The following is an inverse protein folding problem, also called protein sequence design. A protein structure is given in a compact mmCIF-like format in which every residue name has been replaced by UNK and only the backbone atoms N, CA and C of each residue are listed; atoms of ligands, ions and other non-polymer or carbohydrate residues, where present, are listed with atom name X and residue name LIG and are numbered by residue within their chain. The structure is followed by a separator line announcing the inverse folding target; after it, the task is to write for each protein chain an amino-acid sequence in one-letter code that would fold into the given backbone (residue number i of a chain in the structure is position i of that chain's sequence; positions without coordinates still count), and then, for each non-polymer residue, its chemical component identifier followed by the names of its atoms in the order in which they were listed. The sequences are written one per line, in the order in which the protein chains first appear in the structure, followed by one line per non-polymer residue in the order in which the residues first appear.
data_IF_545303554625
#
_entry.id   IF_545303554625
#
_cell.length_a   1.000
_cell.length_b   1.000
_cell.length_c   1.000
_cell.angle_alpha   90.00
_cell.angle_beta   90.00
_cell.angle_gamma   90.00
#
_symmetry.space_group_name_H-M   'P 1'
#
loop_
_entity.id
_entity.type
_entity.pdbx_description
1 polymer ?
#
# COMPACT_ATOMS: atom_id res chain seq x y z
N UNK A 1 9.22 51.10 -8.33
CA UNK A 1 9.09 49.72 -8.42
C UNK A 1 10.00 48.74 -7.56
N UNK A 2 9.35 48.36 -6.60
CA UNK A 2 10.09 47.08 -6.53
C UNK A 2 8.99 45.87 -6.85
N UNK A 3 9.53 44.97 -7.75
CA UNK A 3 9.52 43.87 -8.35
C UNK A 3 8.98 43.07 -7.36
N UNK A 4 7.84 42.62 -6.78
CA UNK A 4 7.17 41.69 -5.99
C UNK A 4 7.35 40.44 -6.74
N UNK A 5 8.65 39.68 -6.92
CA UNK A 5 8.74 38.36 -7.46
C UNK A 5 7.68 37.50 -7.09
N UNK A 6 6.28 37.23 -7.17
CA UNK A 6 5.67 36.79 -6.81
C UNK A 6 6.51 35.27 -6.90
N UNK A 7 7.04 34.91 -5.70
CA UNK A 7 7.04 33.28 -5.21
C UNK A 7 5.92 32.02 -5.82
N UNK A 8 5.99 32.15 -6.86
CA UNK A 8 5.76 30.83 -7.67
C UNK A 8 5.66 29.59 -6.29
N UNK A 9 3.82 29.65 -6.04
CA UNK A 9 4.19 28.75 -4.97
C UNK A 9 5.01 27.03 -5.36
N UNK A 10 5.62 26.70 -5.03
CA UNK A 10 6.22 25.81 -5.82
C UNK A 10 5.80 24.31 -5.44
N UNK A 11 4.52 23.69 -6.15
CA UNK A 11 4.22 22.43 -6.24
C UNK A 11 4.92 21.33 -5.98
N UNK A 12 4.57 20.91 -5.10
CA UNK A 12 5.53 19.56 -4.33
C UNK A 12 5.64 18.46 -5.96
N UNK A 13 6.81 18.39 -6.27
CA UNK A 13 7.37 17.39 -7.68
C UNK A 13 7.17 16.21 -7.24
N UNK A 14 5.64 15.58 -7.82
CA UNK A 14 5.10 14.51 -7.98
C UNK A 14 5.53 13.37 -9.06
N UNK A 15 6.11 12.15 -8.83
CA UNK A 15 6.66 11.36 -10.20
C UNK A 15 5.75 10.01 -10.02
N UNK A 16 5.33 9.11 -10.51
CA UNK A 16 4.07 8.08 -10.55
C UNK A 16 5.26 7.21 -11.47
N UNK A 17 5.93 5.61 -10.91
CA UNK A 17 6.87 5.27 -11.77
C UNK A 17 5.84 3.71 -12.02
N UNK A 18 5.03 3.38 -13.13
CA UNK A 18 4.77 2.05 -13.32
C UNK A 18 6.30 1.36 -13.54
N UNK A 19 6.35 0.08 -12.48
CA UNK A 19 7.45 -0.86 -13.02
C UNK A 19 6.78 -2.28 -13.64
N UNK A 20 7.05 -2.43 -14.26
CA UNK A 20 7.05 -4.09 -15.33
C UNK A 20 5.35 -4.15 -15.63
N UNK A 21 4.84 -4.97 -16.24
CA UNK A 21 3.80 -5.22 -17.02
C UNK A 21 2.54 -4.36 -16.09
N UNK A 22 2.22 -4.90 -15.19
CA UNK A 22 1.28 -4.58 -14.14
C UNK A 22 1.36 -2.94 -14.03
N UNK A 23 2.37 -2.69 -13.80
CA UNK A 23 2.67 -1.37 -13.16
C UNK A 23 2.06 -0.33 -14.49
N UNK A 24 3.10 -0.76 -15.72
CA UNK A 24 2.88 -0.29 -17.09
C UNK A 24 1.76 0.57 -17.41
N UNK A 25 0.41 -0.97 -17.26
CA UNK A 25 -1.03 -1.02 -17.54
C UNK A 25 -1.68 0.04 -16.29
N UNK A 26 -1.03 0.27 -15.02
CA UNK A 26 -1.87 1.31 -14.02
C UNK A 26 -1.42 2.47 -14.47
N UNK A 27 -0.13 2.84 -14.95
CA UNK A 27 0.29 4.39 -15.24
C UNK A 27 -0.82 4.47 -16.90
N UNK A 28 -0.75 3.69 -17.40
CA UNK A 28 -1.49 4.11 -18.84
C UNK A 28 -3.19 4.47 -18.52
N UNK A 29 -3.71 3.85 -17.49
CA UNK A 29 -5.00 4.04 -16.79
C UNK A 29 -5.03 5.59 -16.19
N UNK A 30 -4.00 5.61 -15.09
CA UNK A 30 -4.28 6.93 -14.88
C UNK A 30 -4.26 8.22 -15.64
N UNK A 31 -3.08 7.94 -16.66
CA UNK A 31 -3.47 8.81 -17.85
C UNK A 31 -4.35 8.78 -18.68
N UNK A 32 -5.01 7.55 -19.02
CA UNK A 32 -6.55 8.09 -19.79
C UNK A 32 -7.72 8.45 -18.60
N UNK A 33 -7.12 8.52 -17.60
CA UNK A 33 -8.12 8.76 -16.27
C UNK A 33 -7.86 10.05 -16.22
N UNK A 34 -7.14 10.85 -16.62
CA UNK A 34 -6.97 12.62 -16.60
C UNK A 34 -5.99 12.66 -15.49
N UNK A 35 -5.71 11.82 -14.63
CA UNK A 35 -5.08 12.09 -13.48
C UNK A 35 -3.87 12.97 -13.58
N UNK A 36 -3.73 14.63 -12.90
CA UNK A 36 -3.13 15.65 -13.27
C UNK A 36 -1.89 15.85 -12.09
N UNK A 37 -0.95 16.61 -12.32
CA UNK A 37 -0.08 17.46 -11.05
C UNK A 37 1.09 16.32 -10.61
N UNK A 38 1.38 15.14 -11.92
CA UNK A 38 1.89 14.05 -11.50
C UNK A 38 2.96 13.94 -12.66
N UNK A 39 3.84 13.59 -13.03
CA UNK A 39 5.04 13.47 -13.74
C UNK A 39 4.58 11.32 -13.78
N UNK A 40 4.07 11.10 -14.98
CA UNK A 40 4.67 9.51 -15.40
C UNK A 40 5.57 8.82 -16.23
N UNK A 41 6.38 7.50 -15.35
CA UNK A 41 7.90 7.12 -15.78
C UNK A 41 6.82 5.70 -15.67
N UNK A 42 7.17 4.90 -17.25
CA UNK A 42 7.04 3.28 -17.50
C UNK A 42 8.74 3.05 -17.46
N UNK A 43 8.95 2.18 -16.46
CA UNK A 43 9.94 1.22 -16.52
C UNK A 43 9.52 -0.16 -16.66
N UNK A 44 10.61 -1.03 -17.64
CA UNK A 44 10.32 -2.44 -17.77
C UNK A 44 11.37 -3.03 -18.72
N UNK A 45 10.92 -4.16 -18.45
CA UNK A 45 12.61 -4.75 -19.60
C UNK A 45 11.97 -5.18 -20.70
N UNK A 46 10.52 -5.45 -21.25
CA UNK A 46 10.24 -5.71 -22.42
C UNK A 46 9.44 -4.57 -22.93
N UNK A 47 10.27 -4.60 -24.06
CA UNK A 47 10.13 -3.32 -25.24
C UNK A 47 9.26 -3.07 -25.73
N UNK A 48 7.94 -4.49 -26.26
CA UNK A 48 7.36 -4.18 -26.56
C UNK A 48 6.21 -3.64 -25.58
N UNK A 49 5.96 -3.86 -24.31
CA UNK A 49 5.47 -3.12 -23.40
C UNK A 49 5.65 -1.38 -23.32
N UNK A 50 6.70 -1.20 -23.17
CA UNK A 50 7.14 -0.20 -23.10
C UNK A 50 6.67 1.17 -24.30
N UNK A 51 6.67 0.60 -25.81
CA UNK A 51 6.13 0.32 -26.46
C UNK A 51 5.00 1.33 -26.90
N UNK A 52 4.07 0.79 -26.12
CA UNK A 52 2.48 0.84 -25.87
C UNK A 52 2.16 1.51 -24.84
N UNK A 53 3.30 2.43 -23.72
CA UNK A 53 3.00 2.75 -22.43
C UNK A 53 3.06 4.40 -23.63
N UNK A 54 1.92 4.85 -22.76
CA UNK A 54 1.45 6.30 -22.62
C UNK A 54 2.39 7.35 -21.95
N UNK A 55 3.09 6.98 -20.89
CA UNK A 55 4.22 7.57 -20.09
C UNK A 55 5.21 8.60 -20.82
N UNK A 56 5.18 9.52 -20.13
CA UNK A 56 6.07 10.88 -21.23
C UNK A 56 7.40 10.23 -20.95
N UNK A 57 7.59 9.73 -19.47
CA UNK A 57 9.20 9.12 -19.66
C UNK A 57 9.21 7.41 -19.85
N UNK A 58 9.92 6.56 -20.87
CA UNK A 58 10.55 5.54 -20.74
C UNK A 58 11.57 4.75 -20.67
N UNK A 59 11.70 4.20 -19.25
CA UNK A 59 13.07 3.35 -19.28
C UNK A 59 12.70 1.84 -19.41
N UNK A 60 13.60 1.56 -20.26
CA UNK A 60 13.95 0.15 -20.68
C UNK A 60 15.27 -0.39 -20.00
N UNK A 61 15.34 -1.23 -19.18
CA UNK A 61 15.98 -1.40 -17.75
C UNK A 61 16.42 -2.91 -18.67
N UNK A 62 17.96 -3.51 -18.47
CA UNK A 62 18.23 -4.55 -18.65
C UNK A 62 18.75 -4.86 -19.80
N UNK A 63 18.68 -4.40 -20.66
CA UNK A 63 19.03 -4.26 -22.39
C UNK A 63 19.96 -4.97 -22.65
N UNK A 64 21.23 -5.54 -22.29
CA UNK A 64 22.16 -6.56 -22.38
C UNK A 64 21.65 -7.66 -21.60
N UNK A 65 20.96 -7.47 -20.83
CA UNK A 65 20.60 -8.99 -20.04
C UNK A 65 19.53 -9.82 -21.07
N UNK A 66 18.75 -8.98 -21.34
CA UNK A 66 17.02 -9.54 -22.06
C UNK A 66 17.02 -8.94 -23.50
N UNK A 67 17.86 -8.53 -23.88
CA UNK A 67 17.58 -8.34 -25.06
C UNK A 67 15.98 -7.29 -25.55
N UNK A 68 15.60 -6.82 -24.51
CA UNK A 68 14.16 -6.13 -24.82
C UNK A 68 13.20 -7.28 -24.38
N UNK A 69 13.36 -8.63 -24.26
CA UNK A 69 12.24 -9.46 -24.29
C UNK A 69 11.46 -9.95 -22.95
N UNK A 70 11.95 -9.15 -21.67
CA UNK A 70 11.57 -9.19 -20.44
C UNK A 70 12.24 -10.56 -19.65
N UNK A 71 11.60 -10.12 -18.22
CA UNK A 71 12.46 -10.91 -16.85
C UNK A 71 12.01 -12.46 -17.12
N UNK A 72 10.95 -13.02 -18.33
CA UNK A 72 10.21 -14.11 -17.87
C UNK A 72 10.21 -14.27 -16.37
N UNK A 73 9.04 -13.89 -16.00
CA UNK A 73 9.10 -14.01 -14.57
C UNK A 73 9.92 -14.40 -13.63
N UNK A 74 11.07 -14.15 -13.82
CA UNK A 74 12.16 -14.42 -12.87
C UNK A 74 12.31 -13.11 -12.28
N UNK A 75 11.95 -12.67 -10.80
CA UNK A 75 12.67 -11.56 -9.98
C UNK A 75 14.28 -11.19 -9.82
N UNK A 76 14.81 -12.44 -10.09
CA UNK A 76 16.16 -11.72 -9.78
C UNK A 76 16.97 -10.91 -11.69
N UNK A 77 16.06 -11.61 -12.47
CA UNK A 77 16.63 -11.34 -13.82
C UNK A 77 15.96 -9.49 -14.05
N UNK A 78 14.70 -9.45 -13.22
CA UNK A 78 14.20 -7.88 -12.65
C UNK A 78 14.93 -6.81 -11.77
N UNK A 79 15.47 -7.24 -11.01
CA UNK A 79 16.61 -7.07 -10.37
C UNK A 79 17.90 -6.27 -10.87
N UNK A 80 18.39 -7.45 -11.36
CA UNK A 80 20.14 -7.31 -11.94
C UNK A 80 19.85 -6.23 -13.26
N UNK A 81 18.50 -6.48 -13.80
CA UNK A 81 18.23 -5.40 -15.01
C UNK A 81 18.03 -3.44 -14.28
N UNK A 82 17.51 -4.00 -13.06
CA UNK A 82 17.65 -2.15 -12.90
C UNK A 82 18.76 -2.23 -11.82
N UNK A 83 19.57 -2.52 -11.62
CA UNK A 83 20.78 -2.66 -11.35
C UNK A 83 21.41 -1.91 -12.30
N UNK A 84 21.82 -2.68 -13.88
CA UNK A 84 22.36 -2.26 -14.52
C UNK A 84 22.04 -0.95 -15.20
N UNK A 85 21.05 -0.49 -15.16
CA UNK A 85 20.23 0.47 -15.50
C UNK A 85 20.05 1.84 -14.39
N UNK A 86 20.73 1.76 -13.19
CA UNK A 86 20.72 2.40 -12.00
C UNK A 86 20.91 4.18 -11.81
N UNK A 87 21.98 4.10 -12.99
CA UNK A 87 21.98 5.68 -13.20
C UNK A 87 20.72 6.58 -13.93
N UNK A 88 20.04 5.54 -14.76
CA UNK A 88 19.35 5.94 -15.78
C UNK A 88 18.24 6.28 -14.70
N UNK A 89 17.87 5.18 -14.03
CA UNK A 89 16.77 5.40 -13.00
C UNK A 89 16.94 6.52 -12.19
N UNK A 90 17.73 6.92 -11.56
CA UNK A 90 18.18 7.82 -10.76
C UNK A 90 18.52 9.07 -11.32
N UNK A 91 18.79 9.68 -12.78
CA UNK A 91 18.35 10.71 -13.47
C UNK A 91 17.05 11.33 -13.84
N UNK A 92 16.13 10.04 -13.77
CA UNK A 92 14.85 10.35 -14.24
C UNK A 92 14.25 10.93 -12.85
N UNK A 93 14.52 10.22 -12.03
CA UNK A 93 13.87 10.70 -10.56
C UNK A 93 14.28 11.51 -10.06
N UNK A 94 15.31 12.35 -10.02
CA UNK A 94 16.33 13.17 -9.73
C UNK A 94 15.33 14.29 -9.50
N UNK A 95 15.43 15.34 -8.37
CA UNK A 95 13.64 16.71 -8.80
C UNK A 95 12.89 15.83 -8.17
N UNK A 96 12.32 15.17 -7.89
CA UNK A 96 11.05 14.52 -7.21
C UNK A 96 10.90 14.96 -5.72
N UNK A 97 10.15 15.76 -5.04
CA UNK A 97 9.68 15.24 -3.52
C UNK A 97 9.04 14.28 -3.34
N UNK A 98 8.20 13.50 -4.35
CA UNK A 98 7.92 12.39 -3.90
C UNK A 98 7.09 11.52 -5.08
N UNK A 99 7.45 9.83 -4.62
CA UNK A 99 7.81 9.18 -6.06
C UNK A 99 6.44 7.87 -5.41
N UNK A 100 5.53 7.61 -6.40
CA UNK A 100 4.87 6.24 -5.97
C UNK A 100 5.29 5.16 -7.24
N UNK A 101 6.03 4.31 -6.18
CA UNK A 101 5.91 3.40 -7.26
C UNK A 101 4.64 2.11 -7.34
N UNK A 102 4.52 1.94 -8.50
CA UNK A 102 3.31 0.98 -8.46
C UNK A 102 3.76 0.10 -9.95
N UNK A 103 3.41 -1.46 -9.26
CA UNK A 103 3.59 -2.42 -9.80
C UNK A 103 2.94 -3.81 -9.31
N UNK A 104 2.64 -4.59 -10.50
CA UNK A 104 2.08 -6.00 -9.78
C UNK A 104 3.14 -7.08 -9.86
N UNK A 105 2.88 -6.82 -8.60
CA UNK A 105 3.75 -8.43 -7.98
C UNK A 105 3.77 -9.78 -8.02
N UNK A 106 4.65 -10.48 -8.19
CA UNK A 106 4.82 -12.22 -8.62
C UNK A 106 5.19 -12.18 -9.75
N UNK A 107 5.12 -11.55 -11.05
CA UNK A 107 6.25 -11.23 -12.01
C UNK A 107 7.61 -11.06 -11.95
N UNK A 108 8.77 -11.34 -13.07
CA UNK A 108 10.26 -10.69 -12.74
C UNK A 108 10.29 -9.28 -12.78
N UNK A 109 9.98 -8.70 -13.43
CA UNK A 109 10.49 -7.17 -13.84
C UNK A 109 9.80 -6.30 -12.66
N UNK A 110 8.28 -6.29 -12.30
CA UNK A 110 8.04 -5.46 -11.26
C UNK A 110 8.47 -6.21 -9.86
N UNK A 111 8.55 -7.30 -9.37
CA UNK A 111 8.69 -8.26 -8.36
C UNK A 111 10.24 -7.38 -7.78
N UNK A 112 11.47 -7.39 -9.04
CA UNK A 112 12.74 -8.22 -8.98
C UNK A 112 13.28 -5.69 -9.26
N UNK A 113 12.66 -5.78 -9.73
CA UNK A 113 12.65 -3.85 -9.99
C UNK A 113 12.56 -2.62 -9.30
N UNK A 114 10.98 -3.24 -8.75
CA UNK A 114 10.97 -2.16 -8.15
C UNK A 114 11.24 -2.12 -6.63
N UNK A 115 11.94 -2.76 -6.05
CA UNK A 115 12.86 -2.55 -5.00
C UNK A 115 13.95 -1.45 -4.97
N UNK A 116 14.66 -2.08 -5.91
CA UNK A 116 15.71 -1.44 -6.55
C UNK A 116 15.48 0.16 -7.02
N UNK A 117 14.16 0.46 -7.24
CA UNK A 117 13.61 1.68 -7.94
C UNK A 117 13.64 2.06 -6.77
N UNK A 118 12.77 1.76 -5.44
CA UNK A 118 12.68 2.31 -3.93
C UNK A 118 14.10 2.65 -3.58
N UNK A 119 14.70 1.69 -3.30
CA UNK A 119 16.31 2.03 -3.15
C UNK A 119 16.77 2.96 -3.13
N UNK A 120 16.90 3.33 -5.04
CA UNK A 120 17.78 4.53 -5.59
C UNK A 120 16.82 6.00 -4.57
N UNK A 121 15.57 5.98 -5.11
CA UNK A 121 14.74 7.06 -4.41
C UNK A 121 15.12 7.78 -3.18
N UNK A 122 15.09 6.81 -1.65
CA UNK A 122 15.01 6.29 -0.48
C UNK A 122 16.39 7.00 -0.35
N UNK A 123 17.40 6.76 -1.54
CA UNK A 123 19.08 7.12 -1.10
C UNK A 123 19.08 8.97 -1.55
N UNK A 124 17.89 8.95 -2.71
CA UNK A 124 18.10 10.81 -2.75
C UNK A 124 17.18 11.49 -1.88
N UNK A 125 16.58 10.68 -0.87
CA UNK A 125 16.12 11.12 -0.07
C UNK A 125 14.62 11.71 -0.28
N UNK A 126 13.96 10.91 -1.23
CA UNK A 126 12.39 11.14 -1.94
C UNK A 126 11.70 10.64 -0.74
N UNK A 127 10.50 11.19 -0.80
CA UNK A 127 9.32 10.64 0.36
C UNK A 127 9.09 9.30 -0.50
N UNK A 128 9.15 8.00 -0.73
CA UNK A 128 8.39 6.85 -1.46
C UNK A 128 7.59 6.32 -0.78
N UNK A 129 6.84 5.91 -1.97
CA UNK A 129 5.37 5.33 -1.25
C UNK A 129 5.07 4.13 -2.35
N UNK A 130 4.70 2.98 -2.23
CA UNK A 130 4.93 1.81 -2.47
C UNK A 130 3.60 1.38 -2.79
N UNK A 131 3.02 1.10 -4.26
CA UNK A 131 1.26 1.27 -3.96
C UNK A 131 1.29 -0.33 -5.28
N UNK A 132 0.98 -1.27 -4.56
CA UNK A 132 1.28 -2.49 -5.27
C UNK A 132 0.58 -3.66 -4.96
N UNK A 133 0.13 -4.48 -6.25
CA UNK A 133 -0.96 -5.79 -5.79
C UNK A 133 -0.37 -6.92 -5.84
N UNK A 134 -0.75 -7.53 -4.87
CA UNK A 134 -1.00 -9.29 -4.62
C UNK A 134 -1.73 -10.16 -5.85
N UNK A 135 -0.87 -11.14 -6.80
CA UNK A 135 -1.57 -11.49 -7.40
C UNK A 135 -2.86 -12.24 -6.77
N UNK A 136 -3.75 -12.67 -7.95
CA UNK A 136 -4.45 -13.95 -7.47
C UNK A 136 -4.48 -15.03 -7.52
N UNK A 137 -4.92 -16.02 -6.73
CA UNK A 137 -4.97 -17.41 -5.83
C UNK A 137 -5.07 -18.11 -7.10
N UNK A 138 -5.49 -17.55 -8.19
CA UNK A 138 -5.45 -18.59 -9.31
C UNK A 138 -4.25 -18.30 -10.60
N UNK A 139 -3.69 -17.51 -10.67
CA UNK A 139 -2.53 -17.37 -10.51
C UNK A 139 -1.30 -18.04 -10.63
N UNK A 140 -1.30 -18.66 -9.16
CA UNK A 140 -0.23 -19.84 -8.97
C UNK A 140 0.40 -19.73 -7.81
N UNK A 141 0.67 -20.54 -7.28
CA UNK A 141 1.69 -20.40 -5.95
C UNK A 141 3.19 -19.82 -5.85
N UNK A 142 3.59 -20.16 -7.11
CA UNK A 142 4.53 -19.64 -7.63
C UNK A 142 4.56 -17.98 -7.42
N UNK A 143 4.08 -17.60 -8.23
CA UNK A 143 3.73 -16.43 -8.34
C UNK A 143 3.17 -15.44 -6.84
N UNK A 144 2.52 -15.91 -6.09
CA UNK A 144 2.17 -15.39 -5.16
C UNK A 144 3.27 -15.41 -3.89
N UNK A 145 4.42 -16.48 -4.00
CA UNK A 145 5.88 -16.63 -3.31
C UNK A 145 6.74 -15.62 -3.60
N UNK A 146 6.48 -15.08 -5.27
CA UNK A 146 7.61 -14.27 -5.71
C UNK A 146 6.84 -13.53 -5.10
N UNK A 147 5.32 -12.59 -5.14
CA UNK A 147 5.00 -11.40 -4.52
C UNK A 147 5.10 -10.98 -3.39
N UNK A 148 5.30 -12.19 -2.33
CA UNK A 148 5.61 -11.72 -0.88
C UNK A 148 6.91 -11.38 -0.47
N UNK A 149 7.71 -12.17 -1.40
CA UNK A 149 9.25 -11.75 -1.67
C UNK A 149 9.52 -10.60 -2.11
N UNK A 150 8.86 -10.04 -2.98
CA UNK A 150 9.11 -8.68 -3.49
C UNK A 150 8.56 -7.49 -2.68
N UNK A 151 7.58 -8.20 -2.14
CA UNK A 151 7.26 -6.95 -1.10
C UNK A 151 8.07 -6.69 0.04
N UNK A 152 8.44 -7.96 0.87
CA UNK A 152 9.13 -7.88 2.33
C UNK A 152 10.51 -7.09 1.20
N UNK A 153 11.03 -7.49 0.58
CA UNK A 153 12.22 -6.25 -0.05
C UNK A 153 11.82 -4.95 -0.56
N UNK A 154 10.94 -4.49 -0.91
CA UNK A 154 10.21 -3.46 -1.22
C UNK A 154 10.23 -2.84 -0.03
N UNK A 155 9.41 -3.04 1.00
CA UNK A 155 9.39 -2.75 2.66
C UNK A 155 10.78 -2.28 3.20
N UNK A 156 11.49 -2.59 2.69
CA UNK A 156 13.21 -1.64 3.45
C UNK A 156 13.45 -0.65 2.92
N UNK A 157 13.13 -0.46 1.39
CA UNK A 157 13.20 0.53 0.40
C UNK A 157 12.29 2.23 0.64
N UNK A 158 11.00 1.74 1.37
CA UNK A 158 9.62 2.48 0.87
C UNK A 158 9.51 3.39 2.47
N UNK A 159 9.14 4.42 2.30
CA UNK A 159 8.46 5.04 3.66
C UNK A 159 7.09 4.51 4.20
N UNK A 160 6.58 4.42 3.18
CA UNK A 160 4.85 3.75 2.93
C UNK A 160 4.81 2.78 2.39
N UNK A 161 3.99 1.39 2.41
CA UNK A 161 3.41 0.17 1.56
C UNK A 161 2.50 0.07 1.17
N UNK A 162 1.58 0.43 0.70
CA UNK A 162 -0.18 -0.14 0.41
C UNK A 162 -0.12 -1.08 -0.72
N UNK A 163 0.09 -2.48 0.28
CA UNK A 163 -0.49 -3.75 -0.77
C UNK A 163 -1.84 -4.18 -0.65
N UNK A 164 -2.37 -4.30 -2.29
CA UNK A 164 -3.34 -4.89 -2.84
C UNK A 164 -3.80 -6.01 -2.55
N UNK A 165 -4.39 -6.84 -1.99
CA UNK A 165 -4.52 -8.48 -2.58
C UNK A 165 -6.10 -8.15 -3.32
N UNK A 166 -5.17 -8.98 -4.34
CA UNK A 166 -6.37 -9.05 -5.90
C UNK A 166 -7.53 -10.10 -5.61
N UNK A 167 -7.03 -11.27 -4.55
CA UNK A 167 -8.41 -11.92 -4.54
C UNK A 167 -9.21 -11.17 -3.42
N UNK A 168 -9.14 -10.25 -2.91
CA UNK A 168 -10.60 -8.89 -2.70
C UNK A 168 -11.63 -8.43 -3.17
N UNK A 169 -11.01 -8.52 -4.67
CA UNK A 169 -11.27 -7.33 -5.88
C UNK A 169 -12.72 -8.86 -6.25
N UNK A 170 -11.92 -10.09 -6.16
CA UNK A 170 -13.00 -11.20 -6.24
C UNK A 170 -14.57 -11.06 -5.73
N UNK A 171 -14.58 -10.65 -4.44
CA UNK A 171 -15.77 -10.26 -3.48
C UNK A 171 -16.63 -9.23 -3.66
N UNK A 172 -15.87 -8.36 -4.62
CA UNK A 172 -17.18 -7.04 -4.87
C UNK A 172 -17.51 -7.19 -7.00
N UNK A 173 -17.01 -8.23 -7.03
CA UNK A 173 -17.34 -8.27 -8.79
C UNK A 173 -18.42 -9.20 -8.53
N UNK A 174 -19.08 -9.33 -9.90
CA UNK A 174 -20.10 -10.47 -9.66
C UNK A 174 -19.46 -11.69 -10.77
N UNK A 175 -20.18 -12.86 -10.67
CA UNK A 175 -19.58 -14.35 -10.97
C UNK A 175 -19.02 -14.09 -12.69
N UNK A 176 -20.08 -13.00 -13.49
CA UNK A 176 -19.90 -13.15 -15.04
C UNK A 176 -18.33 -12.53 -15.34
N UNK A 177 -17.66 -12.00 -14.03
CA UNK A 177 -16.59 -11.37 -14.89
C UNK A 177 -15.80 -11.51 -15.20
N UNK A 178 -15.18 -10.98 -16.66
CA UNK A 178 -13.83 -11.35 -17.08
C UNK A 178 -12.67 -11.47 -16.76
N UNK A 179 -11.81 -12.58 -16.95
CA UNK A 179 -10.41 -12.11 -16.91
C UNK A 179 -10.05 -10.96 -16.87
N UNK A 180 -10.05 -10.53 -18.23
CA UNK A 180 -9.88 -8.78 -18.35
C UNK A 180 -10.26 -8.28 -17.39
N UNK A 181 -11.63 -7.98 -17.19
CA UNK A 181 -12.31 -6.91 -16.25
C UNK A 181 -11.73 -6.69 -14.73
N UNK A 182 -11.31 -8.25 -14.17
CA UNK A 182 -10.76 -8.43 -13.25
C UNK A 182 -9.25 -7.65 -13.12
N UNK A 183 -8.38 -7.97 -14.21
CA UNK A 183 -7.25 -7.14 -14.07
C UNK A 183 -7.21 -5.92 -14.20
N UNK A 184 -8.84 -5.36 -15.38
CA UNK A 184 -8.87 -4.04 -15.29
C UNK A 184 -9.12 -3.42 -14.09
N UNK A 185 -9.83 -3.75 -13.23
CA UNK A 185 -10.12 -3.64 -11.76
C UNK A 185 -9.16 -3.46 -11.14
N UNK A 186 -7.93 -4.19 -10.43
CA UNK A 186 -6.95 -4.76 -9.79
C UNK A 186 -6.04 -3.45 -10.49
N UNK A 187 -6.23 -2.77 -11.85
CA UNK A 187 -5.53 -1.50 -11.73
C UNK A 187 -6.07 -0.52 -11.36
N UNK A 188 -7.49 -0.84 -11.47
CA UNK A 188 -8.04 0.81 -11.17
C UNK A 188 -7.95 0.86 -9.67
N UNK A 189 -7.75 -0.05 -9.03
CA UNK A 189 -7.36 -0.02 -7.36
C UNK A 189 -6.07 0.93 -7.27
N UNK A 190 -5.07 0.27 -8.13
CA UNK A 190 -3.82 0.92 -7.99
C UNK A 190 -3.88 2.67 -8.62
N UNK A 191 -4.78 2.89 -9.17
CA UNK A 191 -4.85 4.32 -9.56
C UNK A 191 -5.44 5.05 -8.71
N UNK A 192 -6.55 4.62 -7.90
CA UNK A 192 -7.21 4.77 -7.08
C UNK A 192 -6.56 5.42 -5.71
N UNK A 193 -5.42 4.31 -5.50
CA UNK A 193 -4.33 4.73 -4.83
C UNK A 193 -3.26 5.78 -4.71
N UNK A 194 -2.72 6.05 -5.89
CA UNK A 194 -1.87 6.68 -6.37
C UNK A 194 -3.10 8.00 -5.93
N UNK A 195 -3.94 8.36 -6.69
CA UNK A 195 -5.00 8.93 -7.07
C UNK A 195 -5.59 9.92 -5.56
N UNK A 196 -5.90 8.94 -4.84
CA UNK A 196 -6.14 9.04 -3.14
C UNK A 196 -5.13 10.22 -2.37
N UNK A 197 -3.70 10.01 -2.61
CA UNK A 197 -2.83 10.91 -2.27
C UNK A 197 -2.28 11.93 -2.84
N UNK A 198 -2.42 11.93 -4.28
CA UNK A 198 -1.93 12.84 -5.12
C UNK A 198 -2.87 14.14 -5.26
N UNK A 199 -4.53 14.06 -5.07
CA UNK A 199 -5.39 15.10 -5.20
C UNK A 199 -5.42 15.75 -4.04
N UNK A 200 -4.47 14.93 -2.81
CA UNK A 200 -5.37 15.78 -1.62
C UNK A 200 -3.44 16.79 -1.58
N UNK A 201 -2.79 16.78 -2.69
CA UNK A 201 -1.25 17.98 -2.84
C UNK A 201 -1.34 18.26 -4.37
N UNK A 202 -1.82 17.81 -5.19
CA UNK A 202 -1.42 18.25 -6.48
C UNK A 202 -2.70 18.85 -6.63
N UNK A 203 -4.00 18.66 -6.07
CA UNK A 203 -5.08 19.30 -6.90
C UNK A 203 -5.49 21.03 -5.53
N UNK A 204 -5.75 21.62 -6.20
CA UNK A 204 -6.33 22.92 -5.15
C UNK A 204 -7.88 22.28 -4.90
N UNK A 205 -8.02 21.57 -3.50
CA UNK A 205 -9.35 21.57 -3.15
C UNK A 205 -9.62 23.20 -2.23
N UNK A 206 -11.01 22.33 -1.58
CA UNK A 206 -11.65 23.44 -0.74
C UNK A 206 -10.67 23.05 0.72
N UNK A 207 -10.13 21.96 0.93
CA UNK A 207 -9.40 21.96 2.22
C UNK A 207 -8.34 21.61 1.29
N UNK A 208 -6.73 22.47 1.08
CA UNK A 208 -5.70 22.00 0.79
C UNK A 208 -5.35 21.22 2.04
N UNK A 209 -4.47 20.00 1.65
CA UNK A 209 -3.47 19.46 2.52
C UNK A 209 -1.81 19.70 2.43
N UNK A 210 -1.16 20.91 3.81
CA UNK A 210 0.37 20.62 2.61
C UNK A 210 1.35 19.23 2.56
N UNK A 211 1.94 19.56 2.20
CA UNK A 211 2.85 18.22 1.42
C UNK A 211 3.82 18.09 2.83
N UNK A 212 4.00 18.93 4.14
CA UNK A 212 4.83 18.82 4.95
C UNK A 212 3.47 17.64 5.99
N UNK A 213 2.49 17.96 5.94
CA UNK A 213 1.40 16.93 6.83
C UNK A 213 1.68 15.74 6.16
N UNK A 214 1.74 14.93 4.82
CA UNK A 214 1.79 14.13 4.37
C UNK A 214 2.73 13.30 4.32
N UNK A 215 3.77 14.12 4.74
CA UNK A 215 5.18 14.02 4.77
C UNK A 215 5.23 13.17 6.30
N UNK A 216 4.57 13.34 7.24
CA UNK A 216 4.95 13.75 8.57
C UNK A 216 4.27 11.95 8.90
N UNK A 217 2.70 11.77 8.35
CA UNK A 217 2.16 10.66 8.65
C UNK A 217 2.81 9.46 7.58
N UNK A 218 3.26 9.95 6.38
CA UNK A 218 4.10 9.05 5.49
C UNK A 218 5.15 8.45 5.63
N UNK A 219 5.98 9.11 5.62
CA UNK A 219 7.73 9.04 6.57
C UNK A 219 7.63 8.15 7.42
N UNK A 220 8.95 6.66 7.00
CA UNK A 220 9.06 5.23 7.62
C UNK A 220 7.83 4.84 8.37
N UNK A 221 6.54 4.92 7.98
CA UNK A 221 5.46 4.27 9.01
C UNK A 221 5.04 2.77 8.40
N UNK A 222 5.66 2.19 7.37
CA UNK A 222 5.96 0.93 6.65
C UNK A 222 4.54 0.60 6.41
N UNK A 223 3.61 -0.44 6.38
CA UNK A 223 2.77 -1.00 6.12
C UNK A 223 1.31 -0.37 5.70
N UNK A 224 0.70 0.13 4.92
CA UNK A 224 -0.66 0.89 5.23
C UNK A 224 -1.47 0.25 4.64
N UNK A 225 -2.81 0.47 4.66
CA UNK A 225 -4.10 -0.02 3.91
C UNK A 225 -4.87 0.95 3.60
N UNK A 226 -5.49 0.87 2.43
CA UNK A 226 -6.05 1.90 2.14
C UNK A 226 -7.72 1.40 1.68
N UNK A 227 -8.62 2.48 2.36
CA UNK A 227 -10.35 1.64 2.16
C UNK A 227 -10.95 3.33 1.20
N UNK A 228 -11.66 2.65 0.61
CA UNK A 228 -12.52 3.41 -0.55
C UNK A 228 -13.84 3.34 -0.51
N UNK A 229 -14.76 4.04 -0.87
CA UNK A 229 -16.16 4.22 -0.30
C UNK A 229 -16.54 5.04 -1.34
N UNK A 230 -17.75 4.49 -2.29
CA UNK A 230 -18.02 5.51 -3.55
C UNK A 230 -19.59 5.34 -2.69
N UNK A 231 -20.68 7.01 -2.29
CA UNK A 231 -22.02 6.85 -2.29
C UNK A 231 -22.69 7.92 -3.38
N UNK A 232 -24.36 7.74 -3.55
CA UNK A 232 -24.60 9.02 -3.99
C UNK A 232 -26.44 8.90 -3.09
N UNK A 233 -26.95 10.13 -3.51
CA UNK A 233 -28.46 9.98 -2.56
C UNK A 233 -28.27 11.00 -1.22
N UNK A 234 -29.27 11.29 -0.70
CA UNK A 234 -29.33 12.04 0.76
C UNK A 234 -28.21 11.70 1.56
N UNK A 235 -27.98 10.24 2.48
CA UNK A 235 -26.80 9.73 2.53
C UNK A 235 -25.38 9.47 2.49
N UNK A 236 -25.14 9.97 1.33
CA UNK A 236 -23.79 9.76 0.73
C UNK A 236 -22.87 9.81 1.40
N UNK A 237 -22.67 10.85 1.92
CA UNK A 237 -21.68 11.18 3.09
C UNK A 237 -21.19 9.60 4.18
N UNK A 238 -22.13 9.72 4.48
CA UNK A 238 -22.02 8.57 5.65
C UNK A 238 -21.99 7.14 4.88
N UNK A 239 -22.82 6.91 4.06
CA UNK A 239 -22.37 5.69 3.53
C UNK A 239 -21.19 5.42 2.78
N UNK A 240 -20.80 6.67 2.22
CA UNK A 240 -19.23 6.14 1.60
C UNK A 240 -18.09 6.17 2.71
N UNK A 241 -18.29 6.82 3.74
CA UNK A 241 -17.79 6.89 5.37
C UNK A 241 -17.47 5.43 5.55
N UNK A 242 -18.75 4.35 5.82
CA UNK A 242 -18.92 3.20 6.18
C UNK A 242 -18.30 2.46 5.01
N UNK A 243 -18.52 2.53 3.92
CA UNK A 243 -18.15 1.28 2.61
C UNK A 243 -16.03 1.64 2.90
N UNK A 244 -15.81 2.94 3.03
CA UNK A 244 -14.71 2.97 3.11
C UNK A 244 -14.12 2.49 4.07
N UNK A 245 -14.25 2.62 5.64
CA UNK A 245 -13.96 1.58 6.96
C UNK A 245 -14.07 0.70 6.87
N UNK A 246 -15.12 -0.66 6.17
CA UNK A 246 -15.33 -1.85 5.96
C UNK A 246 -14.90 -2.26 4.69
N UNK A 247 -14.12 -1.25 3.77
CA UNK A 247 -13.46 -2.05 2.53
C UNK A 247 -12.96 -3.41 2.50
N UNK A 248 -13.15 -3.92 1.73
CA UNK A 248 -12.47 -5.04 1.57
C UNK A 248 -11.17 -5.29 1.36
N UNK A 249 -10.46 -4.26 0.84
CA UNK A 249 -9.08 -3.53 0.18
C UNK A 249 -8.43 -3.47 1.83
N UNK A 250 -9.24 -2.77 2.54
CA UNK A 250 -8.35 -2.99 4.05
C UNK A 250 -7.98 -4.46 4.67
N UNK A 251 -7.03 -4.79 4.85
CA UNK A 251 -5.96 -6.49 5.20
C UNK A 251 -6.57 -6.35 6.66
N UNK A 252 -6.40 -4.66 7.47
CA UNK A 252 -6.61 -4.93 9.14
C UNK A 252 -8.24 -3.60 9.29
N UNK A 253 -7.87 -4.09 10.17
CA UNK A 253 -9.86 -2.81 10.50
C UNK A 253 -8.55 -1.53 10.87
N UNK A 254 -9.02 -0.34 10.50
CA UNK A 254 -8.90 0.79 10.75
C UNK A 254 -8.54 1.29 12.45
N UNK A 255 -9.06 0.52 13.21
CA UNK A 255 -8.57 0.64 14.65
C UNK A 255 -7.49 -0.01 15.39
N UNK A 256 -6.89 1.18 15.77
CA UNK A 256 -5.22 1.39 16.14
C UNK A 256 -4.30 1.80 15.07
N UNK A 257 -4.55 2.16 14.11
CA UNK A 257 -4.11 3.26 13.15
C UNK A 257 -3.72 4.26 13.71
N UNK A 258 -2.33 4.94 13.65
CA UNK A 258 -1.97 5.88 14.08
C UNK A 258 -1.68 7.22 13.26
N UNK A 259 -1.87 6.99 11.90
CA UNK A 259 -1.74 7.84 10.83
C UNK A 259 -3.01 7.95 10.12
N UNK A 260 -3.75 9.05 9.81
CA UNK A 260 -4.68 8.66 8.62
C UNK A 260 -4.71 9.57 8.09
N UNK A 261 -4.51 9.64 6.38
CA UNK A 261 -5.04 10.29 5.33
C UNK A 261 -6.27 10.20 4.95
N UNK A 262 -7.49 11.39 5.06
CA UNK A 262 -8.81 11.21 4.91
C UNK A 262 -8.99 12.14 3.46
N UNK A 263 -9.17 11.68 2.48
CA UNK A 263 -9.45 12.34 1.17
C UNK A 263 -10.68 12.16 0.42
N UNK A 264 -11.71 13.62 0.72
CA UNK A 264 -12.87 12.74 0.67
C UNK A 264 -13.33 13.95 -1.02
N UNK A 265 -13.78 13.48 -1.95
CA UNK A 265 -13.99 14.01 -3.21
C UNK A 265 -15.39 13.62 -3.32
N UNK A 266 -15.91 15.50 -3.59
CA UNK A 266 -17.37 15.14 -4.09
C UNK A 266 -17.61 16.16 -5.94
N UNK A 267 -18.77 16.27 -6.02
CA UNK A 267 -19.18 17.03 -7.11
C UNK A 267 -19.21 18.61 -6.51
N UNK A 268 -19.73 19.39 -7.16
CA UNK A 268 -20.04 20.83 -6.61
C UNK A 268 -20.37 21.34 -5.97
N UNK A 269 -21.65 19.89 -5.51
CA UNK A 269 -22.96 20.41 -4.39
C UNK A 269 -22.30 20.14 -2.84
N UNK A 270 -21.04 19.24 -3.24
CA UNK A 270 -20.51 18.66 -2.13
C UNK A 270 -20.67 20.24 0.02
N UNK A 271 -21.54 19.54 0.10
CA UNK A 271 -21.58 20.66 1.29
C UNK A 271 -20.91 20.33 2.36
N UNK A 272 -20.40 20.87 3.76
CA UNK A 272 -19.87 21.49 4.50
C UNK A 272 -20.43 20.48 5.45
N UNK A 273 -21.52 20.20 5.37
CA UNK A 273 -22.48 19.05 6.70
C UNK A 273 -22.29 17.79 6.34
N UNK A 274 -21.92 17.41 4.87
CA UNK A 274 -21.81 15.82 4.13
C UNK A 274 -20.27 15.48 4.64
N UNK A 275 -18.97 16.84 4.38
CA UNK A 275 -17.86 16.70 4.69
C UNK A 275 -18.25 16.66 6.27
N UNK A 276 -18.22 17.42 7.27
CA UNK A 276 -18.51 16.76 8.73
C UNK A 276 -18.49 15.63 8.96
N UNK A 277 -19.82 14.90 8.49
CA UNK A 277 -20.31 13.68 8.80
C UNK A 277 -19.62 12.63 8.68
N UNK A 278 -19.21 12.67 7.66
CA UNK A 278 -18.23 11.75 7.08
C UNK A 278 -16.76 11.78 7.93
N UNK A 279 -15.94 12.56 7.99
CA UNK A 279 -14.74 13.07 8.96
C UNK A 279 -15.11 12.43 10.43
N UNK A 280 -16.67 12.88 11.06
CA UNK A 280 -16.78 12.62 12.27
C UNK A 280 -16.74 10.90 12.51
N UNK A 281 -17.25 10.25 11.66
CA UNK A 281 -17.46 9.35 11.36
C UNK A 281 -16.13 8.15 11.05
N UNK A 282 -15.28 8.71 10.49
CA UNK A 282 -14.07 8.33 10.56
C UNK A 282 -13.47 8.94 11.35
N UNK A 283 -13.16 9.60 12.21
CA UNK A 283 -12.97 9.91 13.62
C UNK A 283 -12.94 8.87 14.94
N UNK A 284 -14.71 8.68 15.10
CA UNK A 284 -15.01 7.78 15.88
C UNK A 284 -14.69 6.24 15.88
N UNK A 285 -14.13 6.04 14.36
CA UNK A 285 -13.29 4.34 14.46
C UNK A 285 -11.78 4.21 14.79
N UNK A 286 -11.46 5.84 14.20
CA UNK A 286 -9.68 5.69 14.71
C UNK A 286 -9.66 5.53 15.94
N UNK A 287 -8.36 5.34 16.28
CA UNK A 287 -8.03 5.70 17.82
C UNK A 287 -7.73 6.49 18.14
N UNK A 288 -8.10 7.20 19.18
CA UNK A 288 -8.00 8.83 20.18
C UNK A 288 -6.92 9.26 20.04
N UNK A 289 -6.08 8.83 19.76
CA UNK A 289 -4.36 9.14 19.37
C UNK A 289 -3.75 9.23 18.57
N UNK A 290 -4.96 9.20 16.78
CA UNK A 290 -4.49 9.19 15.44
C UNK A 290 -4.33 10.67 15.38
N UNK A 291 -3.16 10.49 14.35
CA UNK A 291 -2.97 11.67 14.16
C UNK A 291 -3.78 11.49 12.50
N UNK A 292 -4.92 12.54 12.44
CA UNK A 292 -5.75 12.92 11.09
C UNK A 292 -5.60 13.61 10.35
N UNK A 293 -5.38 13.59 8.98
CA UNK A 293 -4.98 14.98 7.95
C UNK A 293 -6.32 14.60 7.00
N UNK A 294 -6.72 15.72 7.25
CA UNK A 294 -7.94 15.77 6.44
C UNK A 294 -8.54 16.91 5.36
N UNK A 295 -8.47 16.16 4.01
CA UNK A 295 -8.39 17.08 2.83
C UNK A 295 -9.59 17.15 2.03
N UNK A 296 -10.19 17.61 1.28
CA UNK A 296 -11.76 18.03 0.92
C UNK A 296 -11.20 18.51 -0.91
N UNK A 297 -11.71 18.00 -2.00
CA UNK A 297 -11.03 18.07 -3.24
C UNK A 297 -12.73 18.03 -3.96
N UNK A 298 -13.17 18.96 -5.10
CA UNK A 298 -14.19 19.25 -5.86
C UNK A 298 -13.65 18.21 -7.38
N UNK A 299 -14.48 17.16 -7.71
CA UNK A 299 -14.17 16.58 -8.87
C UNK A 299 -15.79 16.48 -9.38
N UNK A 300 -15.34 17.30 -10.74
CA UNK A 300 -17.00 17.46 -11.21
C UNK A 300 -17.04 16.53 -12.06
N UNK A 301 -16.58 15.35 -11.69
CA UNK A 301 -17.01 14.01 -12.90
C UNK A 301 -17.86 13.15 -11.77
N UNK A 302 -17.80 13.54 -10.55
CA UNK A 302 -18.42 12.85 -9.54
C UNK A 302 -19.83 13.22 -9.72
N UNK A 303 -20.09 14.32 -10.28
CA UNK A 303 -21.53 14.99 -10.10
C UNK A 303 -22.45 15.11 -8.60
N UNK A 304 -23.11 13.60 -8.60
CA UNK A 304 -24.09 13.85 -7.26
C UNK A 304 -23.03 13.00 -6.11
N UNK A 305 -22.50 12.13 -6.66
CA UNK A 305 -21.17 11.49 -5.31
C UNK A 305 -20.53 11.87 -5.17
N UNK A 306 -20.16 11.27 -3.97
CA UNK A 306 -19.06 11.44 -2.89
C UNK A 306 -18.59 10.27 -2.95
N UNK A 307 -16.41 10.75 -2.71
CA UNK A 307 -15.97 9.32 -3.14
C UNK A 307 -14.81 10.04 -1.84
N UNK A 308 -14.72 9.15 -1.04
CA UNK A 308 -14.19 8.75 0.37
C UNK A 308 -12.89 8.01 0.66
N UNK A 309 -11.56 8.52 -0.05
CA UNK A 309 -10.27 7.60 0.08
C UNK A 309 -9.86 7.65 1.62
N UNK A 310 -9.65 6.84 2.34
CA UNK A 310 -9.04 6.52 3.32
C UNK A 310 -7.63 5.40 4.09
N UNK A 311 -6.22 5.98 4.07
CA UNK A 311 -5.38 5.45 4.07
C UNK A 311 -4.98 5.77 5.62
N UNK A 312 -4.89 4.55 5.95
CA UNK A 312 -4.13 4.40 7.70
C UNK A 312 -3.37 3.57 7.38
N UNK A 313 -2.12 4.08 8.62
CA UNK A 313 -0.73 4.12 8.61
C UNK A 313 -0.48 3.54 10.39
N UNK A 314 0.80 3.17 10.38
CA UNK A 314 1.20 2.74 11.82
C UNK A 314 0.96 1.65 12.39
N UNK A 315 0.11 0.92 11.76
CA UNK A 315 -0.36 -0.57 12.64
C UNK A 315 0.36 -1.45 12.97
N UNK A 316 1.90 -1.25 13.02
CA UNK A 316 3.28 -2.47 13.25
C UNK A 316 3.42 -2.18 14.59
N UNK A 317 3.18 -1.47 15.57
CA UNK A 317 3.41 -1.59 17.03
C UNK A 317 2.77 -2.87 18.11
N UNK A 318 1.69 -3.31 17.68
CA UNK A 318 0.78 -4.26 17.70
C UNK A 318 1.08 -5.44 17.77
N UNK A 319 1.66 -6.03 16.90
CA UNK A 319 2.23 -7.35 16.57
C UNK A 319 3.37 -8.01 17.61
N UNK A 320 4.32 -7.15 17.81
CA UNK A 320 5.19 -7.39 18.85
C UNK A 320 5.02 -7.54 20.43
N UNK A 321 3.81 -6.99 20.26
CA UNK A 321 3.29 -6.96 21.93
C UNK A 321 2.09 -8.10 22.34
N UNK A 322 1.80 -8.77 21.21
CA UNK A 322 1.21 -9.96 20.94
C UNK A 322 1.84 -11.13 21.51
N UNK A 323 2.99 -11.15 20.61
CA UNK A 323 4.39 -12.39 20.84
C UNK A 323 4.79 -12.33 22.14
N UNK A 324 5.02 -10.85 22.85
CA UNK A 324 5.61 -10.74 23.97
C UNK A 324 4.79 -11.76 25.05
N UNK A 325 3.35 -11.16 24.93
CA UNK A 325 2.01 -11.33 26.28
C UNK A 325 2.07 -13.04 26.27
N UNK A 326 2.00 -14.11 24.73
CA UNK A 326 2.16 -15.36 24.78
C UNK A 326 3.02 -16.20 25.71
N UNK A 327 4.47 -15.60 25.81
CA UNK A 327 5.65 -16.30 26.07
C UNK A 327 5.56 -16.41 27.69
N UNK A 328 4.72 -15.79 28.76
CA UNK A 328 4.92 -15.60 30.04
C UNK A 328 4.02 -16.13 31.22
N UNK A 329 3.15 -17.61 30.72
CA UNK A 329 2.28 -17.66 31.05
C UNK A 329 2.41 -19.47 30.97
N UNK A 330 3.62 -19.73 30.83
CA UNK A 330 4.05 -21.01 31.20
C UNK A 330 5.09 -21.48 31.29
N UNK A 331 5.15 -21.47 32.57
CA UNK A 331 6.42 -21.89 34.13
C UNK A 331 5.96 -22.72 34.83
N UNK A 332 5.82 -23.95 34.42
CA UNK A 332 5.40 -24.83 35.06
C UNK A 332 6.76 -25.13 36.53
N UNK A 333 6.98 -25.30 37.60
CA UNK A 333 7.75 -24.96 38.20
C UNK A 333 8.90 -26.54 37.94
N UNK A 334 10.00 -27.07 37.66
CA UNK A 334 10.43 -27.96 37.52
C UNK A 334 10.96 -28.50 38.79
N UNK A 335 10.47 -29.97 39.36
CA UNK A 335 11.36 -30.06 40.45
C UNK A 335 12.35 -30.96 40.31
N UNK A 336 13.46 -30.46 40.86
CA UNK A 336 14.82 -31.38 40.86
C UNK A 336 14.69 -32.82 41.13
N UNK A 337 14.86 -34.03 40.85
CA UNK A 337 14.69 -35.46 41.79
C UNK A 337 16.18 -36.00 41.54
N UNK A 338 17.09 -35.99 42.52
CA UNK A 338 17.86 -36.41 43.34
C UNK A 338 17.95 -38.04 43.00
N UNK A 339 18.68 -38.85 42.70
CA UNK A 339 18.57 -40.40 42.01
C UNK A 339 18.68 -40.70 43.61
N UNK A 340 18.29 -41.98 43.90
CA UNK A 340 18.79 -43.38 44.31
C UNK A 340 17.76 -44.67 44.16
N UNK A 341 18.10 -45.65 44.06
CA UNK A 341 18.76 -46.85 43.29
C UNK A 341 17.14 -48.23 43.51
N UNK A 342 17.37 -49.13 43.39
CA UNK A 342 16.83 -50.43 42.63
C UNK A 342 15.86 -51.36 44.09
N UNK A 343 15.14 -51.63 43.84
CA UNK A 343 14.48 -52.89 44.27
C UNK A 343 13.15 -53.03 44.20
N UNK A 344 12.69 -54.49 43.98
CA UNK A 344 11.54 -55.12 43.84
C UNK A 344 10.65 -54.97 45.06
N UNK A 345 9.46 -54.70 44.97
CA UNK A 345 8.03 -55.90 45.20
C UNK A 345 7.03 -55.02 44.61
N UNK A 346 5.90 -55.90 44.62
CA UNK A 346 4.40 -56.04 44.08
C UNK A 346 3.67 -55.86 45.86
N UNK A 347 2.53 -54.70 45.14
CA UNK A 347 1.52 -55.17 46.06
C UNK A 347 0.53 -55.22 47.14
N UNK A 348 0.68 -53.79 47.79
CA UNK A 348 -0.42 -53.93 49.15
C UNK A 348 -1.17 -52.43 49.52
N UNK A 349 -2.92 -52.57 48.73
CA UNK A 349 -3.11 -50.93 48.93
C UNK A 349 -3.17 -50.23 50.24
N UNK A 350 -2.93 -49.22 50.34
CA UNK A 350 -2.76 -48.36 51.57
C UNK A 350 -4.27 -48.28 53.28
N UNK A 351 -4.79 -49.37 52.93
CA UNK A 351 -5.40 -49.82 54.11
C UNK A 351 -4.89 -50.16 55.66
N UNK A 352 -3.39 -51.44 54.92
CA UNK A 352 -3.05 -52.03 55.75
C UNK A 352 -2.31 -51.39 56.73
N UNK A 353 -1.83 -50.23 57.02
CA UNK A 353 -0.74 -49.44 57.72
C UNK A 353 -1.85 -48.57 58.98
N UNK A 354 -2.13 -49.15 59.75
CA UNK A 354 -2.57 -48.65 60.76
C UNK A 354 -2.40 -49.49 62.00
N UNK A 355 -1.37 -49.28 63.10
CA UNK A 355 -0.98 -48.89 64.13
C UNK A 355 0.14 -49.69 64.50
N UNK A 356 1.25 -49.38 64.88
CA UNK A 356 1.73 -49.69 66.22
C UNK A 356 3.18 -48.44 65.98
N UNK A 357 3.41 -47.43 67.00
CA UNK A 357 4.45 -47.07 67.67
C UNK A 357 5.45 -46.25 66.87
#
# INVERSE_FOLDING_TARGET
MIGIETDMEQFAAIKVIGVGGGGGNAVNRMIDAGLRGVEFISINTDKQALYLSKAEIKIQIGEKLTKGLGAGANPEIGKKAAEESREEIERVIKGADMIFITSGMGGGTGTGAAPVVAEIAKELGILTVGVVTKPFTFEGRKRMSHAEMGIEELKKHVDALITIPNDRLLQVVEKKTSMIDAFKLADDVLRQGVQGISDLIAVPGLVNVDFADVKTIMTNTGLAHMGIGIASGENKATEAAKQAIHSPLLETSIEGSRGILLNIAGGPNLTIFEVNEAANFIYEAADPDANIIFGAVIDESLEDQIRITVIATGFERNEKSKETAKKKDTREPEVKLENVIESDDLDIPTFLRRGRR
#
